data_IF_294331565161
#
_entry.id   IF_294331565161
#
_cell.length_a   1.000
_cell.length_b   1.000
_cell.length_c   1.000
_cell.angle_alpha   90.00
_cell.angle_beta   90.00
_cell.angle_gamma   90.00
#
_symmetry.space_group_name_H-M   'P 1'
#
loop_
_entity.id
_entity.type
_entity.pdbx_description
1 polymer ?
#
# COMPACT_ATOMS: atom_id res chain seq x y z
N UNK A 1 42.20 -40.37 -37.50
CA UNK A 1 41.74 -40.83 -36.17
C UNK A 1 41.61 -40.03 -35.06
N UNK A 2 43.27 -39.24 -34.77
CA UNK A 2 42.97 -38.03 -33.82
C UNK A 2 42.32 -36.96 -33.99
N UNK A 3 42.09 -36.38 -35.07
CA UNK A 3 41.32 -35.04 -35.67
C UNK A 3 40.07 -35.59 -35.50
N UNK A 4 39.83 -36.98 -35.74
CA UNK A 4 38.31 -37.50 -35.72
C UNK A 4 37.85 -36.83 -34.27
N UNK A 5 38.58 -37.19 -33.50
CA UNK A 5 38.46 -37.38 -31.88
C UNK A 5 38.39 -35.82 -31.43
N UNK A 6 39.30 -34.92 -32.02
CA UNK A 6 38.84 -33.60 -31.39
C UNK A 6 37.82 -32.81 -31.88
N UNK A 7 37.17 -33.66 -33.46
CA UNK A 7 35.58 -32.83 -33.57
C UNK A 7 34.80 -33.38 -32.88
N UNK A 8 34.89 -35.00 -33.06
CA UNK A 8 34.01 -35.45 -32.03
C UNK A 8 33.90 -34.96 -30.63
N UNK A 9 35.02 -34.79 -30.02
CA UNK A 9 34.82 -34.29 -28.80
C UNK A 9 34.07 -32.48 -28.52
N UNK A 10 34.49 -31.63 -29.41
CA UNK A 10 34.24 -30.74 -29.68
C UNK A 10 32.14 -30.43 -30.09
N UNK A 11 31.83 -31.46 -30.84
CA UNK A 11 30.38 -31.90 -31.38
C UNK A 11 29.76 -32.13 -29.70
N UNK A 12 30.41 -32.83 -28.87
CA UNK A 12 30.27 -33.39 -27.76
C UNK A 12 30.18 -32.52 -26.23
N UNK A 13 31.06 -31.70 -26.59
CA UNK A 13 31.14 -30.23 -25.44
C UNK A 13 29.91 -29.43 -25.36
N UNK A 14 29.16 -29.30 -24.62
CA UNK A 14 27.98 -28.14 -25.02
C UNK A 14 28.40 -26.87 -24.48
N UNK A 15 29.62 -26.79 -23.65
CA UNK A 15 29.69 -25.49 -22.97
C UNK A 15 31.21 -24.53 -23.71
N UNK A 16 32.63 -25.35 -24.01
CA UNK A 16 33.61 -24.64 -24.67
C UNK A 16 33.38 -25.17 -25.77
N UNK A 17 33.06 -23.82 -27.13
CA UNK A 17 32.87 -24.34 -28.16
C UNK A 17 34.34 -23.92 -28.73
N UNK A 18 34.97 -24.93 -29.72
CA UNK A 18 36.49 -23.65 -30.31
C UNK A 18 35.59 -23.05 -31.52
N UNK A 19 36.27 -22.22 -32.00
CA UNK A 19 35.72 -21.38 -33.25
C UNK A 19 36.31 -22.24 -34.44
N UNK A 20 35.38 -22.43 -35.94
CA UNK A 20 36.18 -22.92 -36.75
C UNK A 20 37.46 -22.93 -37.10
N UNK A 21 37.79 -21.97 -37.10
CA UNK A 21 39.16 -21.48 -37.53
C UNK A 21 40.61 -21.76 -36.85
N UNK A 22 39.89 -22.04 -35.53
CA UNK A 22 41.19 -22.66 -34.46
C UNK A 22 41.42 -23.87 -34.74
N UNK A 23 39.83 -24.86 -34.94
CA UNK A 23 39.52 -26.34 -35.30
C UNK A 23 40.56 -26.79 -36.93
N UNK A 24 40.53 -25.53 -37.69
CA UNK A 24 41.27 -26.03 -38.65
C UNK A 24 42.60 -25.93 -38.87
N UNK A 25 42.78 -25.08 -37.71
CA UNK A 25 44.39 -24.53 -37.36
C UNK A 25 44.65 -25.44 -36.78
N UNK A 26 43.98 -26.51 -35.51
CA UNK A 26 44.37 -27.05 -34.62
C UNK A 26 44.51 -28.98 -35.49
N UNK A 27 43.81 -28.87 -36.43
CA UNK A 27 44.05 -29.81 -37.05
C UNK A 27 44.67 -29.94 -38.69
N UNK A 28 45.76 -29.04 -38.85
CA UNK A 28 46.94 -29.02 -39.76
C UNK A 28 48.22 -28.95 -38.88
N UNK A 29 47.92 -28.09 -37.44
CA UNK A 29 48.99 -28.67 -36.59
C UNK A 29 49.14 -30.12 -36.19
N UNK A 30 47.42 -30.73 -36.21
CA UNK A 30 48.07 -32.18 -35.39
C UNK A 30 48.30 -33.30 -37.00
N UNK A 31 48.09 -32.76 -38.57
CA UNK A 31 48.75 -33.20 -39.28
C UNK A 31 50.23 -33.14 -39.98
N UNK A 32 50.87 -32.05 -39.79
CA UNK A 32 52.37 -31.50 -39.18
C UNK A 32 52.77 -32.51 -38.09
N UNK A 33 52.56 -33.06 -36.98
CA UNK A 33 52.24 -33.42 -35.70
C UNK A 33 53.84 -34.53 -36.13
N UNK A 34 55.34 -33.89 -35.87
CA UNK A 34 56.11 -34.89 -35.83
C UNK A 34 57.56 -34.80 -34.93
N UNK A 35 57.19 -33.80 -33.80
CA UNK A 35 58.02 -33.46 -32.99
C UNK A 35 57.45 -33.28 -31.31
N UNK A 36 58.19 -33.50 -30.64
CA UNK A 36 57.45 -32.61 -29.36
C UNK A 36 57.02 -31.20 -28.95
N UNK A 37 57.87 -30.33 -29.52
CA UNK A 37 57.75 -29.06 -30.00
C UNK A 37 55.97 -28.43 -31.27
N UNK A 38 55.66 -29.67 -31.55
CA UNK A 38 54.36 -29.49 -32.15
C UNK A 38 53.02 -29.68 -31.77
N UNK A 39 53.67 -30.95 -30.23
CA UNK A 39 53.02 -30.59 -29.51
C UNK A 39 52.50 -29.54 -28.14
N UNK A 40 53.42 -28.60 -28.30
CA UNK A 40 53.06 -27.65 -27.33
C UNK A 40 52.61 -26.46 -28.00
N UNK A 41 52.42 -26.37 -29.33
CA UNK A 41 51.87 -25.35 -30.63
C UNK A 41 49.85 -25.36 -30.41
N UNK A 42 50.12 -27.16 -30.68
CA UNK A 42 48.60 -27.92 -30.70
C UNK A 42 47.87 -27.28 -29.04
N UNK A 43 48.36 -27.69 -28.09
CA UNK A 43 47.90 -27.52 -26.25
C UNK A 43 48.08 -25.89 -26.35
N UNK A 44 48.90 -25.17 -26.94
CA UNK A 44 48.66 -23.69 -26.85
C UNK A 44 47.63 -23.19 -27.69
N UNK A 45 47.45 -23.40 -28.49
CA UNK A 45 45.31 -23.54 -29.39
C UNK A 45 44.35 -23.82 -28.47
N UNK A 46 44.51 -24.96 -28.18
CA UNK A 46 43.43 -25.30 -27.07
C UNK A 46 43.56 -24.82 -25.50
N UNK A 47 44.59 -24.04 -24.83
CA UNK A 47 44.54 -23.21 -23.63
C UNK A 47 44.47 -22.18 -23.89
N UNK A 48 45.09 -21.38 -25.50
CA UNK A 48 44.16 -20.14 -25.43
C UNK A 48 42.50 -20.00 -25.76
N UNK A 49 42.09 -20.77 -25.96
CA UNK A 49 40.37 -20.64 -25.88
C UNK A 49 39.76 -20.54 -24.45
N UNK A 50 40.62 -21.81 -23.87
CA UNK A 50 39.88 -22.28 -22.39
C UNK A 50 40.14 -20.69 -21.44
N UNK A 51 41.30 -20.42 -21.72
CA UNK A 51 41.66 -18.95 -20.92
C UNK A 51 40.62 -17.44 -21.38
N UNK A 52 40.54 -17.48 -22.48
CA UNK A 52 39.53 -16.68 -22.92
C UNK A 52 38.02 -16.87 -22.63
N UNK A 53 37.64 -18.26 -22.82
CA UNK A 53 36.04 -18.49 -21.93
C UNK A 53 36.61 -18.46 -20.69
N UNK A 54 37.46 -19.15 -20.01
CA UNK A 54 37.65 -18.50 -18.16
C UNK A 54 37.54 -17.36 -17.97
N UNK A 55 37.94 -16.48 -18.83
CA UNK A 55 38.17 -14.97 -18.28
C UNK A 55 36.65 -14.19 -18.99
N UNK A 56 36.17 -14.31 -19.44
CA UNK A 56 34.56 -14.63 -20.08
C UNK A 56 33.23 -14.68 -19.12
N UNK A 57 33.98 -15.72 -18.63
CA UNK A 57 32.68 -16.29 -17.63
C UNK A 57 33.42 -15.67 -16.41
N UNK A 58 34.20 -15.40 -16.30
CA UNK A 58 34.54 -14.92 -14.82
C UNK A 58 33.77 -13.46 -14.48
N UNK A 59 34.76 -12.90 -16.06
CA UNK A 59 33.89 -11.37 -15.63
C UNK A 59 32.03 -11.18 -15.63
N UNK A 60 31.45 -12.01 -16.66
CA UNK A 60 30.00 -12.51 -16.06
C UNK A 60 29.85 -12.98 -14.50
N UNK A 61 30.05 -13.42 -14.12
CA UNK A 61 30.20 -14.06 -12.47
C UNK A 61 30.45 -12.66 -12.01
N UNK A 62 31.62 -11.62 -11.86
CA UNK A 62 31.75 -10.93 -11.06
C UNK A 62 30.78 -9.67 -11.34
N UNK A 63 30.23 -9.42 -12.31
CA UNK A 63 28.73 -8.09 -12.78
C UNK A 63 27.88 -8.99 -12.49
N UNK A 64 27.19 -10.66 -12.11
CA UNK A 64 26.09 -10.84 -11.71
C UNK A 64 26.03 -10.70 -10.27
N UNK A 65 27.15 -10.94 -9.33
CA UNK A 65 27.54 -11.11 -8.33
C UNK A 65 27.39 -9.62 -7.78
N UNK A 66 27.89 -8.24 -8.64
CA UNK A 66 27.42 -6.61 -8.27
C UNK A 66 26.21 -6.53 -8.33
N UNK A 67 25.54 -6.73 -9.44
CA UNK A 67 24.06 -6.63 -9.81
C UNK A 67 23.22 -7.59 -8.23
N UNK A 68 23.15 -8.75 -8.39
CA UNK A 68 22.81 -9.33 -6.94
C UNK A 68 23.61 -8.23 -5.71
N UNK A 69 24.26 -7.83 -5.35
CA UNK A 69 24.51 -6.75 -3.97
C UNK A 69 24.05 -5.75 -3.98
N UNK A 70 23.76 -5.05 -5.28
CA UNK A 70 22.74 -3.85 -5.57
C UNK A 70 21.47 -4.34 -5.31
N UNK A 71 20.85 -5.45 -6.01
CA UNK A 71 19.67 -5.65 -5.72
C UNK A 71 19.26 -5.74 -4.16
N UNK A 72 20.09 -6.92 -3.40
CA UNK A 72 20.33 -7.05 -2.09
C UNK A 72 20.35 -5.58 -1.31
N UNK A 73 21.13 -4.31 -0.97
CA UNK A 73 21.15 -3.43 -0.34
C UNK A 73 19.87 -2.58 -0.45
N UNK A 74 19.08 -2.64 -2.22
CA UNK A 74 17.73 -1.81 -2.43
C UNK A 74 16.54 -2.62 -1.77
N UNK A 75 16.64 -3.83 -1.40
CA UNK A 75 15.50 -4.49 -0.83
C UNK A 75 15.90 -4.31 0.65
N UNK A 76 16.59 -4.54 1.13
CA UNK A 76 17.28 -3.91 2.64
C UNK A 76 16.41 -2.26 3.02
N UNK A 77 17.09 -1.65 2.04
CA UNK A 77 16.35 -0.46 2.08
C UNK A 77 15.22 -0.30 1.89
N UNK A 78 14.20 -0.76 0.92
CA UNK A 78 12.99 -0.74 1.14
C UNK A 78 12.38 -1.15 2.20
N UNK A 79 12.71 -2.72 3.03
CA UNK A 79 12.43 -3.28 4.20
C UNK A 79 12.62 -2.52 5.20
N UNK A 80 13.63 -1.46 5.30
CA UNK A 80 13.61 -1.13 6.75
C UNK A 80 12.78 0.29 6.67
N UNK A 81 12.60 1.09 5.21
CA UNK A 81 11.48 2.29 5.32
C UNK A 81 10.21 1.46 5.77
N UNK A 82 9.64 0.90 4.99
CA UNK A 82 8.56 -0.48 5.34
C UNK A 82 8.32 -0.79 6.82
N UNK A 83 9.45 -0.90 7.59
CA UNK A 83 9.60 -1.13 8.95
C UNK A 83 9.46 -0.18 10.00
N UNK A 84 10.06 1.07 9.49
CA UNK A 84 9.34 2.20 10.06
C UNK A 84 8.18 2.67 9.56
N UNK A 85 7.45 2.72 8.21
CA UNK A 85 6.26 3.36 8.13
C UNK A 85 5.02 2.64 8.68
N UNK A 86 5.46 0.91 9.56
CA UNK A 86 4.80 0.18 10.22
C UNK A 86 5.15 0.36 11.48
N UNK A 87 5.87 0.99 11.98
CA UNK A 87 5.92 1.33 13.29
C UNK A 87 5.89 3.08 13.63
N UNK A 88 5.34 3.80 12.50
CA UNK A 88 4.38 4.90 12.88
C UNK A 88 3.24 4.33 13.49
N UNK A 89 2.95 4.39 14.64
CA UNK A 89 1.71 4.83 14.72
C UNK A 89 0.36 5.91 13.95
N UNK A 90 0.09 5.16 13.40
CA UNK A 90 -1.00 6.04 13.01
C UNK A 90 -1.54 7.26 13.62
N UNK A 91 -1.54 8.53 13.27
CA UNK A 91 -1.82 9.05 14.45
C UNK A 91 -3.65 9.38 14.54
N UNK A 92 -3.36 9.15 15.93
CA UNK A 92 -4.63 9.11 16.42
C UNK A 92 -5.19 10.09 17.13
N UNK A 93 -6.74 10.68 17.16
CA UNK A 93 -7.42 11.93 17.95
C UNK A 93 -7.01 11.69 19.51
N UNK A 94 -6.49 12.61 20.34
CA UNK A 94 -6.50 12.60 21.78
C UNK A 94 -7.79 12.59 22.41
N UNK A 95 -7.48 11.24 23.05
CA UNK A 95 -8.70 10.87 23.91
C UNK A 95 -8.16 11.05 25.77
N UNK A 96 -9.78 11.10 26.47
CA UNK A 96 -9.37 10.86 27.90
C UNK A 96 -9.11 9.27 28.33
N UNK A 97 -8.31 9.14 29.30
CA UNK A 97 -8.68 7.62 29.79
C UNK A 97 -9.44 7.00 29.88
N UNK A 98 -11.00 7.70 30.10
CA UNK A 98 -12.14 7.37 30.39
C UNK A 98 -12.67 6.54 29.34
N UNK A 99 -12.46 7.39 27.94
CA UNK A 99 -12.92 6.75 27.04
C UNK A 99 -11.57 5.61 26.42
N UNK A 100 -10.70 5.85 26.55
CA UNK A 100 -10.03 4.40 26.52
C UNK A 100 -10.73 3.07 27.04
N UNK A 101 -10.71 3.50 28.61
CA UNK A 101 -11.20 2.38 29.39
C UNK A 101 -12.66 1.79 29.20
N UNK A 102 -13.27 3.29 28.44
CA UNK A 102 -14.67 2.62 27.96
C UNK A 102 -14.71 1.42 26.45
N UNK A 103 -13.41 2.09 25.90
CA UNK A 103 -13.70 0.98 24.64
C UNK A 103 -13.20 0.06 25.04
N UNK A 104 -12.56 -0.44 25.79
CA UNK A 104 -11.40 -1.91 26.72
C UNK A 104 -13.19 -2.16 27.01
N UNK A 105 -13.96 -1.67 27.59
CA UNK A 105 -15.14 -2.42 28.36
C UNK A 105 -16.07 -2.84 27.10
N UNK A 106 -16.07 -2.01 25.82
CA UNK A 106 -16.94 -2.46 24.87
C UNK A 106 -16.66 -4.00 24.47
N UNK A 107 -15.06 -4.04 24.13
CA UNK A 107 -14.27 -5.32 23.56
C UNK A 107 -14.42 -6.36 24.45
N UNK A 108 -14.04 -6.20 25.66
CA UNK A 108 -14.91 -7.30 26.65
C UNK A 108 -15.56 -7.87 26.78
N UNK A 109 -16.91 -7.13 26.47
CA UNK A 109 -18.10 -7.34 26.72
C UNK A 109 -18.68 -8.13 25.06
N UNK A 110 -17.83 -8.13 24.40
CA UNK A 110 -18.31 -8.55 22.48
C UNK A 110 -19.14 -7.48 21.80
N UNK A 111 -19.03 -6.06 22.29
CA UNK A 111 -19.70 -5.24 21.95
C UNK A 111 -19.06 -4.83 20.53
N UNK A 112 -19.18 -4.96 19.33
CA UNK A 112 -18.78 -4.69 17.73
C UNK A 112 -18.69 -2.91 17.91
N UNK A 113 -17.37 -2.09 17.50
CA UNK A 113 -17.73 -1.40 17.13
C UNK A 113 -16.43 -0.81 16.11
N UNK A 114 -16.65 0.32 15.39
CA UNK A 114 -15.85 1.03 14.66
C UNK A 114 -15.37 2.63 14.96
N UNK A 115 -14.11 3.13 14.59
CA UNK A 115 -14.03 4.63 14.47
C UNK A 115 -13.78 4.73 13.25
N UNK A 116 -14.74 5.66 12.65
CA UNK A 116 -14.93 6.44 11.15
C UNK A 116 -13.39 6.35 10.63
N UNK A 117 -12.44 7.10 11.11
CA UNK A 117 -11.13 7.44 10.42
C UNK A 117 -10.48 6.21 10.29
N UNK A 118 -10.66 5.14 11.10
CA UNK A 118 -9.80 3.65 10.57
C UNK A 118 -10.90 2.95 9.37
N UNK A 119 -11.63 3.22 8.60
CA UNK A 119 -11.94 2.45 7.82
C UNK A 119 -12.29 3.45 6.45
N UNK A 120 -11.86 4.90 6.36
CA UNK A 120 -12.27 5.60 5.32
C UNK A 120 -11.36 6.09 4.81
N UNK A 121 -11.05 6.21 3.79
CA UNK A 121 -9.46 6.68 2.93
C UNK A 121 -10.51 7.84 2.06
N UNK A 122 -9.48 8.68 1.09
CA UNK A 122 -9.80 9.57 0.13
C UNK A 122 -9.97 9.00 -1.05
N UNK A 123 -11.13 9.15 -1.89
CA UNK A 123 -11.03 8.58 -3.47
C UNK A 123 -10.35 9.12 -4.31
N UNK A 124 -9.28 9.96 -4.05
CA UNK A 124 -9.13 10.48 -4.88
C UNK A 124 -9.55 12.04 -6.01
N UNK A 125 -11.07 12.09 -5.85
CA UNK A 125 -12.02 13.26 -6.72
C UNK A 125 -11.65 14.72 -5.82
N UNK A 126 -11.09 14.89 -4.59
CA UNK A 126 -12.01 15.89 -3.83
C UNK A 126 -9.53 16.14 -4.17
N UNK A 127 -9.55 17.94 -4.26
CA UNK A 127 -8.45 18.49 -4.03
C UNK A 127 -7.93 18.09 -2.69
N UNK A 128 -6.30 18.30 -2.40
CA UNK A 128 -5.68 18.46 -1.03
C UNK A 128 -6.54 19.62 0.08
N UNK A 129 -7.23 20.84 -0.43
CA UNK A 129 -7.65 22.15 0.34
C UNK A 129 -9.54 21.48 1.03
N UNK A 130 -9.64 20.70 -0.60
CA UNK A 130 -11.28 20.06 -0.18
C UNK A 130 -11.06 18.70 0.99
N UNK A 131 -10.06 18.18 0.62
CA UNK A 131 -9.55 16.75 1.74
C UNK A 131 -9.61 17.64 3.02
N UNK A 132 -8.82 18.45 2.98
CA UNK A 132 -8.71 19.44 4.63
C UNK A 132 -9.50 19.09 5.32
N UNK A 133 -10.45 20.09 4.29
CA UNK A 133 -12.06 20.72 5.00
C UNK A 133 -12.71 19.84 5.23
N UNK A 134 -12.95 18.50 4.67
CA UNK A 134 -13.87 17.70 4.94
C UNK A 134 -13.85 17.07 6.17
N UNK A 135 -12.53 16.27 6.10
CA UNK A 135 -11.68 16.13 7.35
C UNK A 135 -11.51 16.74 8.43
N UNK A 136 -11.12 18.05 8.70
CA UNK A 136 -11.36 19.05 9.68
C UNK A 136 -12.35 19.31 10.10
N UNK A 137 -13.72 19.12 9.11
CA UNK A 137 -15.36 19.39 9.36
C UNK A 137 -15.72 17.76 10.20
N UNK A 138 -15.54 17.05 9.94
CA UNK A 138 -15.84 16.00 10.42
C UNK A 138 -15.40 15.41 11.37
N UNK A 139 -13.87 15.79 11.93
CA UNK A 139 -13.41 16.18 13.25
C UNK A 139 -13.95 17.25 14.41
N UNK A 140 -14.20 18.12 13.57
CA UNK A 140 -14.90 19.28 14.47
C UNK A 140 -16.54 18.49 14.92
N UNK A 141 -17.27 18.09 13.90
CA UNK A 141 -18.80 17.70 14.28
C UNK A 141 -18.18 16.33 15.22
N UNK A 142 -17.71 16.01 15.36
CA UNK A 142 -16.73 15.09 16.41
C UNK A 142 -18.04 13.36 15.71
N UNK A 143 -17.63 13.50 14.37
CA UNK A 143 -17.56 12.07 13.92
C UNK A 143 -16.93 11.30 13.79
N UNK A 144 -16.04 11.90 13.02
CA UNK A 144 -14.67 11.36 12.85
C UNK A 144 -14.04 10.22 13.67
N UNK A 145 -14.15 10.49 15.61
CA UNK A 145 -13.84 9.67 16.23
C UNK A 145 -15.04 8.93 17.06
N UNK A 146 -15.89 9.20 16.47
CA UNK A 146 -17.24 8.45 17.37
C UNK A 146 -17.18 7.35 16.85
N UNK A 147 -17.81 6.47 18.07
CA UNK A 147 -17.87 5.02 17.36
C UNK A 147 -19.03 4.80 17.10
N UNK A 148 -18.95 3.74 15.88
CA UNK A 148 -19.79 3.66 14.78
C UNK A 148 -20.83 1.93 15.69
N UNK A 149 -21.54 1.51 16.19
CA UNK A 149 -22.27 0.67 16.59
C UNK A 149 -23.21 -0.08 16.03
N UNK A 150 -23.52 -1.17 16.06
CA UNK A 150 -24.67 -1.98 15.64
C UNK A 150 -26.21 -1.18 16.28
N UNK A 151 -27.26 -0.96 16.03
CA UNK A 151 -28.08 -0.49 16.44
C UNK A 151 -28.97 -1.65 18.13
N UNK A 152 -28.55 -2.85 17.54
CA UNK A 152 -28.94 -3.87 18.36
C UNK A 152 -28.03 -3.87 19.92
N UNK A 153 -26.68 -3.18 19.89
CA UNK A 153 -25.83 -2.73 21.00
C UNK A 153 -26.14 -1.53 22.02
N UNK A 154 -26.97 -1.02 21.22
CA UNK A 154 -27.41 0.31 21.74
C UNK A 154 -27.54 1.01 23.29
N UNK A 155 -28.58 0.10 23.51
CA UNK A 155 -29.00 0.17 25.40
C UNK A 155 -27.34 -0.19 26.18
N UNK A 156 -27.24 -1.75 25.45
CA UNK A 156 -26.04 -1.77 26.31
C UNK A 156 -23.91 -1.24 25.87
N UNK A 157 -23.88 -0.24 25.09
CA UNK A 157 -23.00 0.22 25.15
C UNK A 157 -23.32 1.67 26.04
N UNK A 158 -24.58 2.28 25.70
CA UNK A 158 -25.17 3.35 26.66
C UNK A 158 -24.90 3.62 27.97
N UNK A 159 -25.34 1.94 28.55
CA UNK A 159 -25.72 1.94 29.72
C UNK A 159 -23.63 1.48 30.52
N UNK A 160 -23.11 1.30 29.43
CA UNK A 160 -21.32 0.84 29.71
C UNK A 160 -20.86 2.45 29.33
N UNK A 161 -21.19 3.37 29.08
CA UNK A 161 -20.60 4.30 29.02
C UNK A 161 -21.17 6.07 29.99
N UNK A 162 -22.09 4.94 31.15
CA UNK A 162 -22.20 6.09 32.19
C UNK A 162 -21.24 6.91 32.54
N UNK A 163 -21.50 7.93 32.35
CA UNK A 163 -20.06 9.34 33.00
C UNK A 163 -18.61 9.36 32.14
N UNK A 164 -18.51 8.73 31.03
CA UNK A 164 -17.32 8.61 30.19
C UNK A 164 -17.82 9.52 28.92
N UNK A 165 -18.88 9.73 28.76
CA UNK A 165 -19.29 10.95 27.87
C UNK A 165 -18.59 10.52 26.23
N UNK A 166 -18.37 8.67 25.96
CA UNK A 166 -17.88 8.90 24.33
C UNK A 166 -18.91 9.25 23.48
N UNK A 167 -18.49 9.45 22.39
CA UNK A 167 -19.51 9.50 21.37
C UNK A 167 -20.36 8.40 20.20
N UNK A 168 -21.87 8.37 20.19
CA UNK A 168 -21.88 6.53 19.44
C UNK A 168 -22.75 7.16 18.38
N UNK A 169 -22.66 6.58 17.30
CA UNK A 169 -23.11 6.54 16.26
C UNK A 169 -24.33 5.66 16.26
N UNK A 170 -25.41 5.07 16.01
CA UNK A 170 -26.37 4.49 15.57
C UNK A 170 -26.88 4.29 13.85
N UNK A 171 -27.17 3.21 13.31
CA UNK A 171 -27.27 3.10 12.17
C UNK A 171 -28.43 3.73 11.08
N UNK A 172 -29.18 4.60 12.14
CA UNK A 172 -30.46 4.80 11.59
C UNK A 172 -30.54 6.50 11.18
N UNK A 173 -29.67 6.30 10.14
CA UNK A 173 -29.92 7.28 9.51
C UNK A 173 -30.26 7.65 8.23
N UNK A 174 -30.94 9.05 7.69
CA UNK A 174 -31.63 9.31 6.27
C UNK A 174 -30.66 9.57 5.41
N UNK A 175 -30.57 8.88 3.97
CA UNK A 175 -29.84 8.93 2.86
C UNK A 175 -30.12 10.40 2.29
N UNK A 176 -28.87 11.01 2.21
CA UNK A 176 -28.94 12.13 1.27
C UNK A 176 -28.60 11.92 -0.40
N UNK A 177 -29.37 12.56 -1.19
CA UNK A 177 -28.82 12.65 -3.16
C UNK A 177 -27.62 13.00 -2.95
N UNK A 178 -26.84 14.07 -2.47
CA UNK A 178 -25.75 14.50 -2.77
C UNK A 178 -24.73 14.37 -1.67
N UNK A 179 -23.66 13.46 -1.29
CA UNK A 179 -23.31 13.48 0.06
C UNK A 179 -21.68 12.97 -0.20
N UNK A 180 -20.95 12.92 1.32
CA UNK A 180 -19.49 12.39 1.64
C UNK A 180 -19.10 10.88 1.07
N UNK A 181 -20.23 10.45 0.71
CA UNK A 181 -19.53 8.50 0.11
C UNK A 181 -19.25 9.03 -1.26
N UNK A 182 -19.64 10.19 -1.61
CA UNK A 182 -18.77 10.03 -2.85
C UNK A 182 -17.73 10.33 -3.33
N UNK A 183 -16.74 10.53 -2.32
CA UNK A 183 -15.28 11.51 -2.20
C UNK A 183 -14.56 10.46 -1.37
N UNK A 184 -15.49 9.17 -0.73
CA UNK A 184 -14.42 8.46 -0.02
C UNK A 184 -14.36 7.06 -0.10
N UNK A 185 -13.77 6.85 -0.05
CA UNK A 185 -13.81 4.60 -0.14
C UNK A 185 -13.52 4.17 1.65
N UNK A 186 -14.53 2.88 1.65
CA UNK A 186 -14.32 2.49 3.08
C UNK A 186 -13.73 1.39 2.72
N UNK A 187 -12.82 0.86 3.83
CA UNK A 187 -11.65 -0.49 3.63
C UNK A 187 -12.51 -1.57 4.47
N UNK A 188 -12.66 -2.96 4.11
CA UNK A 188 -13.27 -3.72 3.98
C UNK A 188 -12.26 -4.69 4.49
N UNK A 189 -11.07 -4.36 5.19
CA UNK A 189 -10.14 -5.37 5.50
C UNK A 189 -10.27 -6.06 6.65
N UNK A 190 -11.25 -5.93 7.31
CA UNK A 190 -11.62 -6.49 8.63
C UNK A 190 -12.90 -7.31 9.18
N UNK A 191 -13.48 -7.58 8.30
CA UNK A 191 -14.46 -8.68 7.98
C UNK A 191 -15.75 -9.09 8.63
N UNK A 192 -16.08 -7.56 9.07
CA UNK A 192 -17.34 -7.53 9.87
C UNK A 192 -18.59 -6.67 8.62
N UNK A 193 -19.37 -7.32 7.78
CA UNK A 193 -20.15 -7.13 6.30
C UNK A 193 -21.24 -5.89 7.18
N UNK A 194 -21.90 -6.18 8.47
CA UNK A 194 -22.57 -5.14 8.92
C UNK A 194 -22.30 -4.18 9.61
N UNK A 195 -20.95 -4.29 10.24
CA UNK A 195 -20.44 -2.97 10.65
C UNK A 195 -20.39 -2.16 9.53
N UNK A 196 -19.34 -2.41 8.15
CA UNK A 196 -19.33 -1.69 7.12
C UNK A 196 -20.44 -1.06 6.45
N UNK A 197 -21.71 -1.73 6.35
CA UNK A 197 -22.41 -1.93 5.77
C UNK A 197 -23.11 -0.04 6.90
N UNK A 198 -23.29 -0.58 8.13
CA UNK A 198 -23.64 1.15 8.66
C UNK A 198 -22.40 2.19 8.14
N UNK A 199 -21.52 2.75 8.24
CA UNK A 199 -20.43 3.06 7.54
C UNK A 199 -21.15 3.74 6.22
N UNK A 200 -21.17 2.90 5.31
CA UNK A 200 -21.87 3.04 4.22
C UNK A 200 -22.60 3.97 4.54
N UNK A 201 -24.13 3.74 5.23
CA UNK A 201 -25.30 4.77 5.90
C UNK A 201 -24.89 5.60 6.47
N UNK A 202 -23.97 5.31 6.77
CA UNK A 202 -23.57 6.99 8.14
C UNK A 202 -22.81 7.91 7.12
N UNK A 203 -22.02 7.87 5.98
CA UNK A 203 -21.25 8.42 4.69
C UNK A 203 -22.32 9.18 4.06
N UNK A 204 -23.46 7.65 3.53
CA UNK A 204 -24.67 8.97 2.76
C UNK A 204 -25.42 9.59 3.63
N UNK A 205 -25.94 9.22 4.87
CA UNK A 205 -26.15 10.49 5.29
C UNK A 205 -25.84 12.47 5.95
N UNK A 206 -24.65 11.92 5.47
CA UNK A 206 -23.90 13.67 5.36
C UNK A 206 -23.99 14.12 4.23
N UNK A 207 -24.62 15.23 4.11
CA UNK A 207 -24.92 16.22 2.55
C UNK A 207 -23.16 16.15 2.59
N UNK A 208 -23.05 16.78 1.19
CA UNK A 208 -22.21 17.60 0.08
C UNK A 208 -22.99 18.83 -0.32
N UNK A 209 -22.79 20.17 0.07
CA UNK A 209 -23.10 20.83 -0.54
C UNK A 209 -22.13 21.84 -1.43
N UNK A 210 -22.73 21.51 -2.69
CA UNK A 210 -22.25 22.59 -4.08
C UNK A 210 -23.01 24.16 -3.82
N UNK A 211 -22.56 25.16 -4.09
CA UNK A 211 -22.66 26.65 -3.66
C UNK A 211 -23.63 26.94 -4.39
N UNK A 212 -24.06 26.35 -5.26
CA UNK A 212 -25.20 27.40 -6.26
C UNK A 212 -26.97 26.28 -6.09
N UNK A 213 -26.98 24.97 -5.68
CA UNK A 213 -27.99 25.09 -4.80
C UNK A 213 -28.98 25.95 -4.14
N UNK A 214 -29.55 26.93 -4.17
CA UNK A 214 -30.62 27.90 -3.61
C UNK A 214 -32.33 27.16 -3.25
N UNK A 215 -32.35 25.94 -3.64
CA UNK A 215 -33.43 25.26 -3.85
C UNK A 215 -33.57 24.23 -3.67
N UNK A 216 -33.60 23.98 -1.93
CA UNK A 216 -34.16 22.53 -1.57
C UNK A 216 -35.28 23.27 0.17
N UNK A 217 -36.42 22.83 -0.02
CA UNK A 217 -37.27 23.35 0.87
C UNK A 217 -36.65 23.59 2.11
N UNK A 218 -37.23 24.99 2.30
CA UNK A 218 -36.12 25.12 3.87
C UNK A 218 -36.89 24.38 5.37
N UNK A 219 -37.68 23.57 5.03
CA UNK A 219 -38.32 22.97 6.24
C UNK A 219 -37.70 21.45 6.48
N UNK A 220 -37.07 20.42 5.56
CA UNK A 220 -36.75 19.93 6.11
C UNK A 220 -35.05 19.57 6.04
N UNK A 221 -34.45 20.50 5.35
CA UNK A 221 -33.00 20.73 5.66
C UNK A 221 -32.73 21.12 7.04
N UNK A 222 -33.31 21.98 7.60
CA UNK A 222 -32.71 22.38 9.16
C UNK A 222 -32.02 21.82 9.91
N UNK A 223 -32.18 20.77 9.89
CA UNK A 223 -32.18 19.45 11.32
C UNK A 223 -30.59 18.54 10.34
N UNK A 224 -30.33 18.30 9.39
CA UNK A 224 -29.29 17.51 8.70
C UNK A 224 -27.95 17.71 8.90
N UNK A 225 -26.91 16.49 8.81
CA UNK A 225 -25.75 17.16 8.83
C UNK A 225 -25.33 17.17 7.64
N UNK A 226 -24.24 18.20 6.74
CA UNK A 226 -23.68 18.44 5.82
C UNK A 226 -22.29 19.03 6.26
N UNK A 227 -21.72 19.13 4.87
CA UNK A 227 -20.41 19.91 4.73
C UNK A 227 -20.54 20.47 3.52
N UNK A 228 -19.48 21.70 3.13
CA UNK A 228 -19.47 22.50 1.90
C UNK A 228 -18.08 22.83 1.21
N UNK A 229 -17.96 22.96 0.22
CA UNK A 229 -16.47 23.03 -0.55
C UNK A 229 -15.87 24.02 0.33
N UNK A 230 -16.35 24.93 1.02
CA UNK A 230 -16.00 26.54 1.64
C UNK A 230 -15.41 25.88 3.33
N UNK A 231 -15.85 24.40 3.58
CA UNK A 231 -15.30 24.49 4.69
C UNK A 231 -16.39 24.46 6.05
N UNK A 232 -17.54 25.08 5.40
CA UNK A 232 -18.92 25.26 6.61
C UNK A 232 -19.17 23.83 6.38
N UNK A 233 -20.39 23.56 7.90
CA UNK A 233 -20.36 22.43 8.24
C UNK A 233 -22.02 22.71 9.30
N UNK A 234 -22.50 21.60 9.01
CA UNK A 234 -23.38 21.90 9.80
C UNK A 234 -23.87 20.62 10.41
N UNK A 235 -24.46 20.57 11.97
CA UNK A 235 -24.98 18.95 12.64
C UNK A 235 -26.10 19.16 13.66
N UNK A 236 -26.84 19.12 12.86
CA UNK A 236 -28.46 19.69 13.59
C UNK A 236 -28.65 20.89 13.32
N UNK A 237 -28.82 21.73 15.08
CA UNK A 237 -28.66 23.06 15.44
C UNK A 237 -27.49 24.10 15.27
N UNK A 238 -26.23 23.08 15.19
CA UNK A 238 -24.63 23.99 15.12
C UNK A 238 -24.61 23.66 13.93
N UNK A 239 -23.89 25.27 13.30
CA UNK A 239 -23.15 25.59 12.37
C UNK A 239 -21.98 25.92 12.78
N UNK A 240 -20.99 25.83 11.80
CA UNK A 240 -19.69 26.16 11.65
C UNK A 240 -18.49 26.21 10.68
N UNK A 241 -17.30 26.32 10.58
CA UNK A 241 -16.73 26.49 9.71
C UNK A 241 -15.11 26.21 10.20
N UNK A 242 -14.12 25.66 9.14
CA UNK A 242 -13.15 25.32 8.84
C UNK A 242 -12.00 26.10 9.48
N UNK A 243 -10.81 25.86 9.53
CA UNK A 243 -9.43 26.18 9.89
C UNK A 243 -8.93 26.60 8.17
N UNK A 244 -8.09 27.43 7.56
CA UNK A 244 -7.53 27.43 6.53
C UNK A 244 -6.16 26.77 6.63
N UNK A 245 -5.92 26.36 7.90
CA UNK A 245 -4.57 26.19 8.12
C UNK A 245 -4.42 24.26 8.26
N UNK A 246 -5.40 23.73 8.58
CA UNK A 246 -5.17 22.61 8.76
C UNK A 246 -4.87 21.42 7.73
N UNK A 247 -3.96 20.86 8.35
CA UNK A 247 -3.64 19.25 7.18
C UNK A 247 -4.06 18.09 7.21
N UNK A 248 -4.32 17.69 6.64
CA UNK A 248 -5.05 16.08 6.54
C UNK A 248 -3.99 15.05 7.56
N UNK A 249 -4.74 14.14 8.19
CA UNK A 249 -4.07 13.26 8.78
C UNK A 249 -4.34 11.98 9.58
N UNK A 250 -5.77 12.09 9.25
CA UNK A 250 -6.22 11.02 9.75
C UNK A 250 -7.19 10.06 8.89
N UNK A 251 -7.17 10.80 7.30
CA UNK A 251 -8.02 9.87 6.55
C UNK A 251 -7.17 10.02 5.64
#
# INVERSE_FOLDING_TARGET
ETIESVYRWEKENAELHLQSDLLQEMAREIEKYTTETDYWNIRGLANGEFERKSQELSGKVLQQSRELSDRRLEKDGICEELEQWKNQKEPEPERSEAMEKNRRLLKEKGIPYLQLYKVIDFDGKLDETQRAYLEEALLHMGILEALIVPEEYREQALALDAGVCDRYIFSDAAYVRNNIMDFLDVDNEEGDILLYQNVSRILTAIGWKEQDEETISESIEKNRTWIDKRGNYGIGIIEGTVTKNYTPCFI
#
